data_IF_651194405466
#
_entry.id   IF_651194405466
#
_cell.length_a   1.000
_cell.length_b   1.000
_cell.length_c   1.000
_cell.angle_alpha   90.00
_cell.angle_beta   90.00
_cell.angle_gamma   90.00
#
_symmetry.space_group_name_H-M   'P 1'
#
loop_
_entity.id
_entity.type
_entity.pdbx_description
1 polymer ?
#
# COMPACT_ATOMS: atom_id res chain seq x y z
N UNK A 1 -37.22 3.66 50.11
CA UNK A 1 -36.82 2.53 49.74
C UNK A 1 -36.25 2.74 48.60
N UNK A 2 -34.85 3.46 48.59
CA UNK A 2 -33.76 4.01 47.49
C UNK A 2 -33.05 2.96 46.55
N UNK A 3 -33.34 2.73 45.55
CA UNK A 3 -32.15 1.61 44.59
C UNK A 3 -31.58 2.96 43.95
N UNK A 4 -30.05 2.69 44.20
CA UNK A 4 -28.96 3.38 43.41
C UNK A 4 -29.13 2.69 41.93
N UNK A 5 -28.50 3.96 40.85
CA UNK A 5 -28.55 3.29 39.19
C UNK A 5 -26.84 2.15 39.62
N UNK A 6 -27.09 1.46 39.00
CA UNK A 6 -26.35 0.59 38.58
C UNK A 6 -24.97 1.14 38.13
N UNK A 7 -23.53 0.57 38.09
CA UNK A 7 -22.86 0.74 37.54
C UNK A 7 -22.23 0.33 36.21
N UNK A 8 -23.06 0.13 35.14
CA UNK A 8 -23.28 -0.44 33.83
C UNK A 8 -21.80 -0.03 32.71
N UNK A 9 -21.57 1.32 32.94
CA UNK A 9 -20.83 2.00 32.10
C UNK A 9 -18.93 1.40 32.12
N UNK A 10 -18.78 1.07 33.83
CA UNK A 10 -17.14 0.35 33.60
C UNK A 10 -17.25 -1.00 32.84
N UNK A 11 -18.39 -1.88 33.29
CA UNK A 11 -18.24 -3.16 33.04
C UNK A 11 -18.53 -3.18 31.44
N UNK A 12 -19.48 -2.22 30.54
CA UNK A 12 -18.92 -2.34 29.38
C UNK A 12 -17.97 -2.13 28.83
N UNK A 13 -17.51 -1.07 29.22
CA UNK A 13 -16.14 -0.90 28.79
C UNK A 13 -15.06 -2.10 28.43
N UNK A 14 -14.84 -2.25 29.73
CA UNK A 14 -13.82 -3.29 29.80
C UNK A 14 -14.64 -4.75 28.46
N UNK A 15 -15.79 -4.90 28.58
CA UNK A 15 -15.88 -6.06 27.42
C UNK A 15 -15.49 -5.63 26.09
N UNK A 16 -15.87 -4.31 26.09
CA UNK A 16 -15.22 -3.67 24.46
C UNK A 16 -13.51 -3.85 24.35
N UNK A 17 -13.01 -3.38 25.46
CA UNK A 17 -11.45 -3.83 25.18
C UNK A 17 -11.06 -5.05 25.16
N UNK A 18 -11.72 -6.12 25.91
CA UNK A 18 -11.30 -7.18 25.68
C UNK A 18 -11.66 -7.98 24.58
N UNK A 19 -13.06 -7.61 24.27
CA UNK A 19 -13.50 -8.03 22.82
C UNK A 19 -12.16 -8.04 21.90
N UNK A 20 -12.33 -6.26 21.75
CA UNK A 20 -11.18 -5.53 20.60
C UNK A 20 -9.70 -6.56 21.00
N UNK A 21 -8.83 -6.53 21.92
CA UNK A 21 -8.21 -7.71 21.94
C UNK A 21 -8.53 -9.16 21.35
N UNK A 22 -9.09 -9.64 21.84
CA UNK A 22 -9.55 -10.97 21.47
C UNK A 22 -9.70 -11.15 20.09
N UNK A 23 -9.83 -10.41 19.33
CA UNK A 23 -10.11 -10.02 18.06
C UNK A 23 -9.00 -9.41 17.36
N UNK A 24 -8.29 -8.83 17.77
CA UNK A 24 -6.94 -8.54 17.25
C UNK A 24 -5.93 -9.74 16.80
N UNK A 25 -6.12 -10.67 16.48
CA UNK A 25 -5.47 -11.82 16.25
C UNK A 25 -6.23 -12.20 14.92
N UNK A 26 -7.57 -11.76 14.97
CA UNK A 26 -8.36 -12.29 13.38
C UNK A 26 -8.05 -11.06 12.31
N UNK A 27 -7.49 -9.76 12.65
CA UNK A 27 -7.29 -8.49 11.95
C UNK A 27 -5.96 -8.95 11.32
N UNK A 28 -6.40 -9.81 9.89
CA UNK A 28 -4.93 -9.98 9.18
C UNK A 28 -4.38 -8.94 8.53
N UNK A 29 -3.24 -8.28 8.93
CA UNK A 29 -2.55 -6.69 8.44
C UNK A 29 -2.44 -6.65 6.67
N UNK A 30 -2.97 -7.60 6.07
CA UNK A 30 -2.72 -7.72 4.57
C UNK A 30 -3.65 -6.62 4.41
N UNK A 31 -3.19 -5.13 3.88
CA UNK A 31 -3.35 -3.80 3.13
C UNK A 31 -2.48 -4.49 1.98
N UNK A 32 -2.93 -5.31 0.83
CA UNK A 32 -2.46 -6.21 -0.21
C UNK A 32 -4.23 -6.20 -0.88
N UNK A 33 -4.22 -4.87 -1.78
CA UNK A 33 -5.28 -4.32 -2.20
C UNK A 33 -4.92 -3.70 -4.00
N UNK A 34 -6.13 -3.04 -4.48
CA UNK A 34 -5.75 -1.82 -5.61
C UNK A 34 -5.22 -1.13 -4.91
N UNK A 35 -5.58 -0.04 -4.37
CA UNK A 35 -5.56 1.52 -3.89
C UNK A 35 -3.67 1.23 -3.14
N UNK A 36 -3.32 0.43 -2.76
CA UNK A 36 -1.92 0.51 -2.42
C UNK A 36 -0.86 0.32 -3.48
N UNK A 37 -1.45 -0.99 -4.50
CA UNK A 37 -0.61 -0.56 -6.06
C UNK A 37 -0.32 0.45 -6.01
N UNK A 38 -1.63 0.92 -6.90
CA UNK A 38 -2.02 2.35 -7.52
C UNK A 38 -1.60 3.55 -7.15
N UNK A 39 -1.30 3.44 -5.86
CA UNK A 39 -0.71 4.70 -5.11
C UNK A 39 0.84 4.84 -4.86
N UNK A 40 1.57 3.36 -4.96
CA UNK A 40 2.42 3.25 -4.78
C UNK A 40 3.01 3.19 -6.43
N UNK A 41 3.14 3.07 -7.84
CA UNK A 41 2.96 3.33 -9.23
C UNK A 41 3.53 4.16 -9.43
N UNK A 42 2.65 5.84 -8.89
CA UNK A 42 2.90 6.61 -8.97
C UNK A 42 4.42 7.19 -8.75
N UNK A 43 4.86 6.79 -7.33
CA UNK A 43 6.20 7.40 -6.69
C UNK A 43 7.45 6.07 -8.09
N UNK A 44 7.11 5.03 -7.95
CA UNK A 44 7.77 4.22 -8.81
C UNK A 44 8.23 4.71 -10.37
N UNK A 45 6.74 4.73 -10.84
CA UNK A 45 7.07 5.92 -12.14
C UNK A 45 7.45 7.01 -12.17
N UNK A 46 7.11 8.12 -11.65
CA UNK A 46 7.78 9.48 -11.41
C UNK A 46 9.09 8.88 -11.56
N UNK A 47 9.73 8.37 -10.50
CA UNK A 47 10.99 8.09 -9.38
C UNK A 47 12.07 7.78 -10.88
N UNK A 48 11.94 6.38 -11.78
CA UNK A 48 12.49 5.47 -12.21
C UNK A 48 12.09 5.78 -13.69
N UNK A 49 10.99 5.55 -14.56
CA UNK A 49 10.56 5.75 -15.78
C UNK A 49 9.98 6.86 -16.42
N UNK A 50 9.65 8.07 -15.66
CA UNK A 50 9.15 9.57 -15.71
C UNK A 50 7.98 9.38 -16.64
N UNK A 51 7.10 8.61 -17.01
CA UNK A 51 6.06 8.41 -17.42
C UNK A 51 4.95 8.36 -17.65
N UNK A 52 4.36 8.32 -16.26
CA UNK A 52 3.06 8.32 -15.41
C UNK A 52 2.12 7.08 -16.25
N UNK A 53 3.27 5.81 -16.76
CA UNK A 53 2.59 4.39 -17.15
C UNK A 53 2.46 3.52 -16.42
N UNK A 54 1.58 2.94 -15.84
CA UNK A 54 1.59 1.84 -14.41
C UNK A 54 2.12 0.27 -14.98
N UNK A 55 2.01 -0.20 -15.91
CA UNK A 55 2.09 -0.95 -16.69
C UNK A 55 2.71 -2.58 -16.21
N UNK A 56 4.20 -1.83 -15.96
CA UNK A 56 5.01 -2.60 -15.55
C UNK A 56 5.59 -3.04 -13.66
N UNK A 57 4.60 -1.69 -12.95
CA UNK A 57 4.35 -2.31 -11.44
C UNK A 57 3.32 -2.95 -11.43
N UNK A 58 2.04 -2.46 -11.77
CA UNK A 58 1.11 -3.44 -11.87
C UNK A 58 1.46 -4.81 -12.37
N UNK A 59 2.56 -5.13 -13.35
CA UNK A 59 2.72 -6.40 -13.73
C UNK A 59 3.79 -7.05 -12.72
N UNK A 60 4.35 -6.00 -12.28
CA UNK A 60 5.33 -6.64 -11.66
C UNK A 60 4.91 -7.19 -9.77
N UNK A 61 3.65 -6.83 -8.99
CA UNK A 61 2.66 -7.30 -8.24
C UNK A 61 1.78 -8.04 -8.62
N UNK A 62 1.21 -8.54 -9.53
CA UNK A 62 0.55 -9.23 -10.09
C UNK A 62 1.15 -10.66 -10.42
N UNK A 63 2.46 -10.77 -10.82
CA UNK A 63 3.83 -11.26 -10.76
C UNK A 63 3.99 -11.86 -9.33
N UNK A 64 3.92 -11.37 -8.73
CA UNK A 64 3.85 -12.22 -7.07
C UNK A 64 2.93 -12.87 -6.29
N UNK A 65 1.72 -12.55 -6.96
CA UNK A 65 0.11 -13.19 -6.16
C UNK A 65 -0.64 -13.31 -7.42
N UNK A 66 -0.71 -13.81 -8.46
CA UNK A 66 -1.57 -13.73 -9.35
C UNK A 66 -3.13 -13.85 -9.06
N UNK A 67 -3.66 -15.14 -8.12
CA UNK A 67 -4.22 -15.46 -7.65
C UNK A 67 -5.42 -14.47 -6.32
N UNK A 68 -4.69 -13.82 -6.03
CA UNK A 68 -4.98 -12.69 -4.95
C UNK A 68 -5.73 -11.59 -5.56
N UNK A 69 -4.60 -11.33 -6.65
CA UNK A 69 -5.03 -10.02 -7.87
C UNK A 69 -5.89 -10.20 -9.34
N UNK A 70 -6.57 -11.24 -8.93
CA UNK A 70 -7.10 -11.89 -10.51
C UNK A 70 -8.25 -10.76 -10.74
N UNK A 71 -8.56 -10.14 -9.82
CA UNK A 71 -9.54 -9.11 -9.77
C UNK A 71 -8.88 -7.45 -10.30
N UNK A 72 -7.49 -7.18 -9.89
CA UNK A 72 -7.03 -6.48 -9.84
C UNK A 72 -6.81 -6.10 -11.43
N UNK A 73 -5.64 -7.49 -12.10
CA UNK A 73 -5.64 -7.68 -13.73
C UNK A 73 -6.69 -7.14 -14.55
N UNK A 74 -8.02 -8.09 -14.11
CA UNK A 74 -8.81 -7.22 -14.53
C UNK A 74 -9.61 -5.95 -15.05
N UNK A 75 -9.01 -5.27 -14.06
CA UNK A 75 -9.63 -3.59 -13.76
C UNK A 75 -8.18 -2.97 -14.15
N UNK A 76 -7.13 -3.37 -14.27
CA UNK A 76 -6.22 -2.55 -14.04
C UNK A 76 -5.08 -2.98 -15.13
N UNK A 77 -4.51 -3.89 -15.66
CA UNK A 77 -3.74 -4.11 -16.35
C UNK A 77 -4.57 -4.93 -17.79
N UNK A 78 -5.63 -5.59 -17.58
CA UNK A 78 -6.57 -5.62 -18.92
C UNK A 78 -7.21 -4.90 -20.00
N UNK A 79 -7.56 -3.38 -18.90
CA UNK A 79 -8.27 -2.05 -19.10
C UNK A 79 -6.86 -1.45 -19.43
N UNK A 80 -7.69 -0.23 -20.48
CA UNK A 80 -6.60 0.94 -20.89
C UNK A 80 -7.73 1.99 -21.08
N UNK A 81 -7.19 3.13 -20.37
CA UNK A 81 -7.99 4.19 -20.47
C UNK A 81 -8.42 4.75 -22.40
N UNK A 82 -8.94 5.05 -22.45
CA UNK A 82 -9.90 5.32 -23.61
C UNK A 82 -8.81 6.45 -25.25
N UNK A 83 -8.24 7.27 -24.00
CA UNK A 83 -7.72 8.53 -24.72
C UNK A 83 -5.98 8.80 -24.99
N UNK A 84 -5.69 8.03 -23.35
CA UNK A 84 -4.30 8.27 -23.73
C UNK A 84 -3.52 6.70 -23.68
N UNK A 85 -4.41 5.72 -23.70
CA UNK A 85 -4.23 4.27 -23.98
C UNK A 85 -3.25 3.49 -22.75
N UNK A 86 -3.28 4.21 -21.93
CA UNK A 86 -2.04 3.91 -20.56
C UNK A 86 -3.16 2.81 -19.70
N UNK A 87 -2.71 2.47 -18.87
CA UNK A 87 -2.90 1.56 -17.80
C UNK A 87 -3.80 2.88 -16.85
N UNK A 88 -5.28 2.26 -16.79
CA UNK A 88 -5.79 2.79 -15.33
C UNK A 88 -5.22 3.16 -13.81
N UNK A 89 -5.80 4.34 -13.48
CA UNK A 89 -5.26 4.55 -11.99
C UNK A 89 -6.12 5.02 -11.51
N UNK A 90 -6.97 4.85 -10.30
CA UNK A 90 -7.86 5.29 -9.70
C UNK A 90 -7.45 6.30 -8.31
N UNK A 91 -6.00 6.01 -7.71
CA UNK A 91 -5.64 6.33 -6.92
C UNK A 91 -5.34 7.99 -6.73
N UNK A 92 -5.67 8.73 -5.61
CA UNK A 92 -5.15 10.49 -5.68
C UNK A 92 -3.57 10.35 -5.86
N UNK A 93 -3.14 10.96 -6.43
CA UNK A 93 -1.97 11.40 -6.67
C UNK A 93 -1.59 12.05 -5.45
N UNK A 94 -2.13 12.83 -4.85
CA UNK A 94 -1.88 13.61 -3.38
C UNK A 94 -1.21 12.70 -2.14
N UNK A 95 -1.96 11.14 -2.28
CA UNK A 95 -0.81 10.91 -1.27
C UNK A 95 0.18 10.16 -1.90
N UNK A 96 0.53 9.62 -2.74
CA UNK A 96 1.91 9.81 -3.37
C UNK A 96 3.17 10.64 -2.96
N UNK A 97 2.20 12.09 -3.32
CA UNK A 97 3.59 13.31 -3.25
C UNK A 97 3.29 13.27 -1.66
N UNK A 98 2.95 13.19 -0.83
CA UNK A 98 2.93 12.80 0.32
C UNK A 98 3.52 12.01 0.58
N UNK A 99 3.96 11.04 -0.03
CA UNK A 99 5.02 10.29 0.81
C UNK A 99 6.13 10.21 -0.19
N UNK A 100 5.94 11.18 -1.18
CA UNK A 100 7.42 11.06 -2.15
C UNK A 100 8.70 11.81 -1.17
N UNK A 101 8.64 12.32 -0.44
CA UNK A 101 9.62 12.62 0.27
C UNK A 101 11.00 11.57 1.08
N UNK A 102 9.96 10.82 1.62
CA UNK A 102 10.39 9.59 1.94
C UNK A 102 11.40 8.61 1.41
N UNK A 103 9.90 8.36 0.00
CA UNK A 103 10.43 7.40 -1.17
C UNK A 103 12.02 7.75 -1.60
N UNK A 104 12.28 8.80 -1.45
CA UNK A 104 12.95 9.30 -2.59
C UNK A 104 14.61 9.55 -1.21
N UNK A 105 14.22 9.64 -0.22
CA UNK A 105 15.26 9.48 0.94
C UNK A 105 15.13 8.03 0.95
N UNK A 106 14.78 6.87 0.89
CA UNK A 106 15.01 5.40 0.83
C UNK A 106 15.83 5.33 -0.02
N UNK A 107 15.49 6.19 -1.50
CA UNK A 107 16.48 5.66 -2.84
C UNK A 107 17.60 6.42 -2.59
N UNK A 108 17.94 7.74 -2.42
CA UNK A 108 19.12 7.97 -2.52
C UNK A 108 19.97 7.03 -0.95
N UNK A 109 19.34 6.90 -0.19
CA UNK A 109 19.66 5.63 0.83
C UNK A 109 20.51 4.51 0.46
N UNK A 110 19.88 3.67 -0.55
CA UNK A 110 20.09 2.76 -1.69
C UNK A 110 21.44 2.93 -2.46
N UNK A 111 21.20 4.31 -2.77
CA UNK A 111 22.17 4.63 -3.97
C UNK A 111 23.51 4.66 -3.12
N UNK A 112 23.25 5.30 -1.62
CA UNK A 112 24.80 5.47 -1.02
C UNK A 112 25.48 3.90 -0.78
N UNK A 113 24.09 3.01 -0.11
CA UNK A 113 24.44 1.99 -0.37
C UNK A 113 25.08 1.17 -0.74
N UNK A 114 24.80 0.89 -2.22
CA UNK A 114 25.57 0.72 -3.03
C UNK A 114 26.58 1.73 -3.48
N UNK A 115 27.00 2.60 -4.10
CA UNK A 115 28.29 3.35 -3.68
C UNK A 115 29.40 2.90 -2.45
N UNK A 116 29.21 2.01 -1.41
CA UNK A 116 29.54 1.53 -0.41
C UNK A 116 29.48 0.00 -0.66
N UNK A 117 29.18 -0.58 -1.79
CA UNK A 117 29.95 -1.74 -2.05
C UNK A 117 28.66 -2.71 -1.39
N UNK A 118 27.55 -2.49 -1.02
CA UNK A 118 26.00 -3.25 -0.67
C UNK A 118 25.38 -3.74 -1.75
N UNK A 119 24.41 -4.73 -2.07
CA UNK A 119 24.06 -5.17 -3.08
C UNK A 119 22.57 -4.82 -3.35
N UNK A 120 22.07 -4.29 -2.24
CA UNK A 120 21.00 -3.91 -2.89
C UNK A 120 20.53 -3.22 -3.68
N UNK A 121 19.43 -3.78 -4.66
CA UNK A 121 18.77 -3.06 -5.79
C UNK A 121 18.26 -1.79 -6.16
N UNK A 122 18.74 -0.82 -6.57
CA UNK A 122 18.16 0.04 -6.95
C UNK A 122 17.12 0.62 -7.79
N UNK A 123 16.07 -0.49 -7.64
CA UNK A 123 14.94 -0.98 -8.93
C UNK A 123 13.35 -0.10 -8.00
N UNK A 124 13.51 0.38 -6.93
CA UNK A 124 11.94 1.13 -7.11
C UNK A 124 11.30 0.56 -5.74
N UNK A 125 10.97 -0.84 -5.67
CA UNK A 125 10.75 -2.04 -5.06
C UNK A 125 11.29 -2.76 -3.89
N UNK A 126 12.83 -2.91 -4.20
CA UNK A 126 13.40 -3.74 -2.81
C UNK A 126 13.27 -2.69 -1.65
N UNK A 127 13.08 -3.96 -0.58
CA UNK A 127 13.54 -3.35 0.50
C UNK A 127 14.66 -2.46 0.72
N UNK A 128 15.19 -1.21 1.35
CA UNK A 128 13.53 -0.45 1.83
C UNK A 128 12.61 0.84 1.07
N UNK A 129 12.80 0.46 0.18
CA UNK A 129 11.87 0.86 -0.67
C UNK A 129 10.23 0.58 0.35
#
# INVERSE_FOLDING_TARGET
MNASPGSSRGTGGRALVLLFLLTLPLVTPKIRGADEIEGFAYLRSLVFDHDLEFGDEYQHFYAADPAGLAGFKSTFLDRRETETGRHINFAPLGSALLWAPFYLLAHAGVLVGRALGGGTAADGFSWPY
#
